data_IF_860461740049
#
_entry.id   IF_860461740049
#
_cell.length_a   1.000
_cell.length_b   1.000
_cell.length_c   1.000
_cell.angle_alpha   90.00
_cell.angle_beta   90.00
_cell.angle_gamma   90.00
#
_symmetry.space_group_name_H-M   'P 1'
#
loop_
_entity.id
_entity.type
_entity.pdbx_description
1 polymer ?
#
# COMPACT_ATOMS: atom_id res chain seq x y z
N UNK A 1 -22.55 -3.98 90.79
CA UNK A 1 -22.16 -5.28 89.88
C UNK A 1 -22.69 -6.28 89.30
N UNK A 2 -22.38 -6.00 88.64
CA UNK A 2 -23.19 -6.80 87.03
C UNK A 2 -22.25 -7.48 86.48
N UNK A 3 -22.27 -8.83 86.07
CA UNK A 3 -21.60 -9.71 85.72
C UNK A 3 -20.89 -9.82 83.65
N UNK A 4 -20.13 -10.05 83.38
CA UNK A 4 -19.47 -9.97 82.67
C UNK A 4 -19.39 -11.19 81.80
N UNK A 5 -20.11 -11.02 80.50
CA UNK A 5 -20.60 -12.20 79.39
C UNK A 5 -19.37 -11.48 78.41
N UNK A 6 -18.36 -12.38 77.78
CA UNK A 6 -17.74 -12.68 76.43
C UNK A 6 -18.63 -13.08 75.32
N UNK A 7 -18.71 -12.77 74.42
CA UNK A 7 -19.31 -13.28 73.10
C UNK A 7 -17.91 -13.65 72.06
N UNK A 8 -17.81 -14.67 71.79
CA UNK A 8 -17.05 -15.43 70.24
C UNK A 8 -17.46 -14.82 69.37
N UNK A 9 -16.86 -14.04 68.24
CA UNK A 9 -17.03 -14.01 67.15
C UNK A 9 -16.76 -15.00 66.10
N UNK A 10 -17.47 -16.27 65.43
CA UNK A 10 -16.72 -17.08 64.16
C UNK A 10 -16.67 -16.21 62.82
N UNK A 11 -15.27 -16.22 62.94
CA UNK A 11 -14.95 -16.18 61.51
C UNK A 11 -15.38 -17.46 60.40
N UNK A 12 -16.00 -17.05 59.43
CA UNK A 12 -16.55 -18.50 58.07
C UNK A 12 -15.87 -18.03 57.06
N UNK A 13 -15.25 -18.95 57.19
CA UNK A 13 -14.20 -19.21 55.74
C UNK A 13 -15.05 -19.48 54.63
N UNK A 14 -15.59 -18.42 53.74
CA UNK A 14 -15.67 -18.78 52.25
C UNK A 14 -14.80 -19.36 51.26
N UNK A 15 -14.36 -20.23 50.67
CA UNK A 15 -13.68 -20.75 49.95
C UNK A 15 -14.12 -20.62 48.61
N UNK A 16 -13.31 -19.44 48.03
CA UNK A 16 -13.94 -18.93 46.24
C UNK A 16 -13.35 -19.99 45.69
N UNK A 17 -14.06 -20.94 44.62
CA UNK A 17 -13.47 -21.07 43.73
C UNK A 17 -13.09 -20.49 42.17
N UNK A 18 -12.12 -19.95 42.04
CA UNK A 18 -12.12 -19.53 40.52
C UNK A 18 -11.51 -20.85 39.55
N UNK A 19 -13.51 -20.79 38.73
CA UNK A 19 -13.08 -21.58 37.41
C UNK A 19 -11.84 -20.56 36.56
N UNK A 20 -10.80 -21.46 36.32
CA UNK A 20 -9.90 -20.85 35.33
C UNK A 20 -10.00 -22.06 34.00
N UNK A 21 -11.03 -20.92 33.14
CA UNK A 21 -10.87 -21.01 32.12
C UNK A 21 -9.54 -21.09 30.96
N UNK A 22 -9.19 -22.63 30.92
CA UNK A 22 -8.53 -22.22 29.77
C UNK A 22 -8.81 -22.44 28.50
N UNK A 23 -8.88 -21.31 27.57
CA UNK A 23 -9.25 -21.13 26.32
C UNK A 23 -8.22 -21.54 25.76
N UNK A 24 -8.18 -23.20 24.99
CA UNK A 24 -7.25 -23.33 23.70
C UNK A 24 -7.50 -22.92 22.53
N UNK A 25 -6.49 -22.18 21.92
CA UNK A 25 -6.83 -21.36 20.74
C UNK A 25 -7.22 -22.39 19.66
N UNK A 26 -8.79 -21.71 19.05
CA UNK A 26 -9.59 -22.52 18.33
C UNK A 26 -8.57 -22.19 17.21
N UNK A 27 -8.05 -23.29 16.77
CA UNK A 27 -7.39 -23.74 15.22
C UNK A 27 -8.37 -23.56 14.45
N UNK A 28 -8.86 -22.44 13.73
CA UNK A 28 -10.09 -22.94 12.83
C UNK A 28 -9.13 -23.17 11.45
N UNK A 29 -9.84 -24.52 11.21
CA UNK A 29 -9.34 -25.46 10.27
C UNK A 29 -9.58 -24.66 8.60
N UNK A 30 -8.88 -24.69 7.67
CA UNK A 30 -9.13 -24.01 6.19
C UNK A 30 -10.14 -24.75 5.83
N UNK A 31 -11.30 -23.92 5.22
CA UNK A 31 -12.53 -24.58 4.97
C UNK A 31 -12.47 -23.39 3.54
N UNK A 32 -13.05 -24.58 2.41
CA UNK A 32 -13.03 -23.66 1.14
C UNK A 32 -14.38 -23.36 0.94
N UNK A 33 -14.49 -22.13 0.39
CA UNK A 33 -15.95 -21.26 0.35
C UNK A 33 -16.42 -21.11 -0.81
N UNK A 34 -17.46 -22.07 -1.24
CA UNK A 34 -17.94 -22.17 -2.94
C UNK A 34 -18.43 -20.86 -3.15
N UNK A 35 -17.60 -20.38 -4.32
CA UNK A 35 -18.65 -19.04 -5.17
C UNK A 35 -20.13 -18.79 -4.98
N UNK A 36 -20.62 -19.55 -5.14
CA UNK A 36 -22.54 -20.12 -5.08
C UNK A 36 -22.75 -20.04 -3.53
N UNK A 37 -21.74 -19.54 -2.46
CA UNK A 37 -21.97 -19.08 -1.36
C UNK A 37 -22.82 -17.67 -1.09
N UNK A 38 -24.10 -17.56 -0.60
CA UNK A 38 -24.34 -16.26 -0.19
C UNK A 38 -23.43 -15.03 0.68
N UNK A 39 -21.97 -16.12 1.55
CA UNK A 39 -20.77 -15.36 1.78
C UNK A 39 -20.52 -14.54 0.83
N UNK A 40 -20.83 -14.18 0.12
CA UNK A 40 -19.88 -13.02 -1.06
C UNK A 40 -20.78 -12.15 -1.39
N UNK A 41 -20.05 -10.75 -1.45
CA UNK A 41 -20.44 -9.65 -1.55
C UNK A 41 -19.54 -9.03 -3.11
N UNK A 42 -20.70 -9.63 -3.97
CA UNK A 42 -20.41 -9.47 -5.63
C UNK A 42 -20.41 -7.82 -5.82
N UNK A 43 -19.08 -7.57 -6.50
CA UNK A 43 -18.91 -5.95 -6.64
C UNK A 43 -18.60 -5.93 -8.18
N UNK A 44 -18.14 -7.12 -8.87
CA UNK A 44 -17.93 -7.45 -9.94
C UNK A 44 -19.40 -7.07 -10.92
N UNK A 45 -18.51 -6.59 -12.52
CA UNK A 45 -19.54 -6.44 -13.73
C UNK A 45 -20.52 -7.67 -13.83
N UNK A 46 -19.16 -9.17 -13.84
CA UNK A 46 -19.61 -10.25 -14.55
C UNK A 46 -19.59 -11.31 -12.90
N UNK A 47 -19.90 -12.07 -12.56
CA UNK A 47 -19.87 -13.00 -11.65
C UNK A 47 -20.55 -14.44 -12.18
N UNK A 48 -20.23 -14.85 -12.59
CA UNK A 48 -20.91 -16.55 -12.90
C UNK A 48 -19.94 -17.73 -12.99
N UNK A 49 -20.78 -17.84 -11.67
CA UNK A 49 -20.79 -19.77 -11.42
C UNK A 49 -20.77 -21.11 -12.15
N UNK A 50 -19.77 -21.46 -12.33
CA UNK A 50 -19.84 -22.40 -13.31
C UNK A 50 -18.80 -23.80 -13.45
N UNK A 51 -18.67 -24.35 -14.43
CA UNK A 51 -17.51 -25.34 -14.58
C UNK A 51 -16.73 -24.90 -15.17
N UNK A 52 -15.12 -24.43 -15.46
CA UNK A 52 -14.16 -24.13 -15.98
C UNK A 52 -12.94 -24.40 -15.90
N UNK A 53 -12.21 -25.46 -16.92
CA UNK A 53 -11.59 -25.88 -17.19
C UNK A 53 -11.24 -26.98 -16.00
N UNK A 54 -12.54 -27.85 -16.44
CA UNK A 54 -12.97 -29.09 -15.38
C UNK A 54 -12.80 -29.26 -14.55
N UNK A 55 -13.35 -27.68 -13.41
CA UNK A 55 -13.33 -28.14 -11.88
C UNK A 55 -14.68 -26.43 -11.59
N UNK A 56 -15.18 -27.03 -11.08
CA UNK A 56 -15.86 -25.72 -10.40
C UNK A 56 -15.80 -24.40 -9.73
N UNK A 57 -16.13 -23.67 -10.16
CA UNK A 57 -15.63 -22.23 -10.26
C UNK A 57 -16.25 -20.62 -10.36
N UNK A 58 -15.71 -19.49 -10.53
CA UNK A 58 -16.43 -18.74 -10.96
C UNK A 58 -15.52 -18.05 -11.63
N UNK A 59 -16.47 -17.32 -12.91
CA UNK A 59 -15.82 -16.47 -13.79
C UNK A 59 -15.89 -15.19 -13.33
N UNK A 60 -15.12 -14.02 -13.23
CA UNK A 60 -14.62 -12.63 -12.75
C UNK A 60 -14.26 -11.49 -13.80
N UNK A 61 -15.60 -11.17 -14.56
CA UNK A 61 -14.88 -9.50 -14.91
C UNK A 61 -15.35 -8.35 -14.38
N UNK A 62 -14.23 -7.36 -14.04
CA UNK A 62 -14.63 -5.80 -13.83
C UNK A 62 -14.99 -6.01 -13.02
N UNK A 63 -14.19 -5.81 -11.85
CA UNK A 63 -14.52 -5.99 -10.17
C UNK A 63 -14.23 -7.26 -9.30
N UNK A 64 -14.49 -7.31 -8.11
CA UNK A 64 -14.65 -8.54 -7.40
C UNK A 64 -15.20 -8.89 -6.81
N UNK A 65 -15.10 -9.94 -5.43
CA UNK A 65 -16.20 -10.36 -5.04
C UNK A 65 -15.19 -10.73 -3.35
N UNK A 66 -15.74 -10.35 -2.16
CA UNK A 66 -15.36 -10.18 -1.04
C UNK A 66 -16.20 -11.12 -0.13
N UNK A 67 -15.55 -11.70 1.19
CA UNK A 67 -16.50 -12.06 2.01
C UNK A 67 -17.47 -10.76 3.20
N UNK A 68 -18.00 -11.57 3.49
CA UNK A 68 -19.36 -10.41 3.92
C UNK A 68 -18.44 -10.25 5.66
N UNK A 69 -18.04 -11.66 6.40
CA UNK A 69 -18.44 -11.56 7.39
C UNK A 69 -16.46 -12.09 8.09
N UNK A 70 -15.89 -12.20 7.19
CA UNK A 70 -14.65 -12.76 7.36
C UNK A 70 -13.42 -11.74 8.05
N UNK A 71 -12.78 -12.44 9.35
CA UNK A 71 -11.64 -11.61 9.92
C UNK A 71 -10.39 -12.10 9.59
N UNK A 72 -9.23 -11.16 9.08
CA UNK A 72 -8.77 -12.01 8.80
C UNK A 72 -7.32 -11.29 9.03
N UNK A 73 -6.18 -11.15 9.63
CA UNK A 73 -5.42 -10.13 10.07
C UNK A 73 -3.89 -11.09 9.60
N UNK A 74 -3.74 -12.48 10.24
CA UNK A 74 -2.55 -13.19 10.06
C UNK A 74 -2.89 -14.56 9.67
N UNK A 75 -2.36 -15.46 8.73
CA UNK A 75 -2.81 -16.79 8.51
C UNK A 75 -2.11 -17.30 6.76
N UNK A 76 -3.24 -18.02 6.28
CA UNK A 76 -2.67 -18.60 4.77
C UNK A 76 -3.90 -18.46 3.71
N UNK A 77 -3.68 -17.84 2.80
CA UNK A 77 -4.79 -17.36 1.81
C UNK A 77 -4.12 -18.19 0.25
N UNK A 78 -5.49 -19.48 0.33
CA UNK A 78 -5.17 -20.16 -0.87
C UNK A 78 -6.42 -19.86 -1.74
N UNK A 79 -5.88 -20.06 -3.58
CA UNK A 79 -7.01 -19.94 -4.27
C UNK A 79 -6.44 -20.62 -5.52
N UNK A 80 -7.13 -21.27 -6.04
CA UNK A 80 -6.70 -21.47 -7.94
C UNK A 80 -7.24 -20.69 -8.96
N UNK A 81 -6.25 -19.87 -9.68
CA UNK A 81 -6.57 -18.89 -10.87
C UNK A 81 -6.39 -19.39 -11.90
N UNK A 82 -7.34 -19.34 -13.08
CA UNK A 82 -6.82 -19.37 -14.77
C UNK A 82 -6.83 -18.39 -14.96
N UNK A 83 -6.17 -17.67 -16.52
CA UNK A 83 -5.97 -16.80 -17.23
C UNK A 83 -5.63 -16.77 -18.54
N UNK A 84 -6.58 -16.15 -19.37
CA UNK A 84 -6.27 -16.28 -21.00
C UNK A 84 -4.63 -15.86 -21.38
N UNK A 85 -3.73 -14.94 -20.66
CA UNK A 85 -2.49 -14.49 -21.09
C UNK A 85 -2.40 -13.14 -21.34
N UNK A 86 -3.94 -13.00 -21.54
CA UNK A 86 -4.43 -11.19 -21.81
C UNK A 86 -4.02 -10.76 -20.81
N UNK A 87 -4.02 -9.63 -21.58
CA UNK A 87 -3.67 -8.07 -20.66
C UNK A 87 -4.62 -7.93 -19.63
N UNK A 88 -4.42 -7.76 -18.23
CA UNK A 88 -5.35 -8.64 -17.20
C UNK A 88 -4.58 -8.23 -15.64
N UNK A 89 -5.37 -8.03 -14.55
CA UNK A 89 -4.46 -7.70 -13.29
C UNK A 89 -5.43 -8.78 -12.16
N UNK A 90 -5.52 -9.58 -12.00
CA UNK A 90 -5.93 -10.17 -11.26
C UNK A 90 -5.22 -10.79 -10.04
N UNK A 91 -6.25 -10.75 -8.95
CA UNK A 91 -5.84 -11.86 -7.46
C UNK A 91 -6.48 -11.39 -6.48
N UNK A 92 -5.87 -11.34 -5.03
CA UNK A 92 -6.59 -11.03 -4.25
C UNK A 92 -6.38 -9.95 -3.37
N UNK A 93 -6.93 -9.62 -2.55
CA UNK A 93 -6.95 -8.30 -1.59
C UNK A 93 -6.95 -8.78 0.25
N UNK A 94 -6.20 -8.54 0.80
CA UNK A 94 -6.67 -8.88 2.46
C UNK A 94 -6.06 -8.10 3.20
N UNK A 95 -6.72 -8.11 4.80
CA UNK A 95 -7.23 -6.74 5.25
C UNK A 95 -8.37 -6.10 4.81
N UNK A 96 -8.94 -6.24 4.56
CA UNK A 96 -9.62 -5.41 3.81
C UNK A 96 -10.77 -4.67 4.53
N UNK A 97 -9.95 -3.53 5.30
CA UNK A 97 -10.53 -3.02 6.44
C UNK A 97 -12.33 -2.11 5.99
N UNK A 98 -11.75 -1.62 4.51
CA UNK A 98 -12.85 -0.98 3.96
C UNK A 98 -12.23 -0.60 2.54
N UNK A 99 -13.26 -0.55 1.71
CA UNK A 99 -13.42 -0.77 0.16
C UNK A 99 -12.14 -0.10 -0.69
N UNK A 100 -11.53 1.06 0.45
CA UNK A 100 -10.62 1.44 -0.48
C UNK A 100 -9.17 1.96 0.30
N UNK A 101 -8.87 0.41 1.34
CA UNK A 101 -7.90 0.08 2.21
C UNK A 101 -7.94 -1.43 2.60
N UNK A 102 -6.92 -1.59 1.92
CA UNK A 102 -6.59 -3.45 1.78
C UNK A 102 -5.06 -3.55 1.44
N UNK A 103 -3.87 -4.64 1.52
CA UNK A 103 -3.03 -5.17 1.04
C UNK A 103 -3.74 -5.81 -0.51
N UNK A 104 -2.91 -5.80 -1.44
CA UNK A 104 -3.37 -6.30 -2.61
C UNK A 104 -2.37 -7.40 -3.18
N UNK A 105 -2.67 -8.00 -3.86
CA UNK A 105 -1.07 -9.12 -4.61
C UNK A 105 -2.13 -9.35 -5.69
N UNK A 106 -1.20 -9.02 -6.81
CA UNK A 106 -2.12 -9.24 -8.53
C UNK A 106 -0.97 -9.57 -9.22
N UNK A 107 -1.39 -10.06 -10.44
CA UNK A 107 -0.86 -11.38 -11.62
C UNK A 107 -1.11 -10.40 -12.40
N UNK A 108 -0.32 -10.33 -13.68
CA UNK A 108 0.21 -9.95 -15.12
C UNK A 108 -0.27 -10.80 -16.03
N UNK A 109 -0.82 -11.43 -16.32
CA UNK A 109 -0.44 -12.41 -17.10
C UNK A 109 -0.18 -12.47 -18.74
N UNK A 110 -0.02 -10.86 -19.09
CA UNK A 110 0.87 -11.14 -19.98
C UNK A 110 2.29 -10.65 -20.66
N UNK A 111 2.39 -10.78 -18.79
CA UNK A 111 3.76 -10.16 -18.63
C UNK A 111 4.35 -11.67 -17.84
N UNK A 112 3.94 -12.51 -18.09
CA UNK A 112 4.39 -13.75 -17.54
C UNK A 112 5.85 -13.92 -17.99
N UNK A 113 6.62 -14.48 -16.99
CA UNK A 113 8.60 -14.33 -17.18
C UNK A 113 9.00 -13.40 -17.33
N UNK A 114 8.00 -12.18 -16.83
CA UNK A 114 8.75 -10.79 -16.83
C UNK A 114 9.64 -10.36 -15.49
N UNK A 115 10.37 -9.67 -14.96
CA UNK A 115 10.39 -8.99 -13.46
C UNK A 115 9.29 -8.94 -12.59
N UNK A 116 8.04 -8.18 -13.42
CA UNK A 116 6.57 -7.48 -13.11
C UNK A 116 5.96 -8.51 -12.80
N UNK A 117 6.17 -9.55 -13.63
CA UNK A 117 4.81 -10.67 -13.69
C UNK A 117 3.36 -10.46 -13.09
N UNK A 118 4.10 -10.60 -11.67
CA UNK A 118 3.24 -10.13 -10.52
C UNK A 118 3.30 -8.98 -9.39
N UNK A 119 2.89 -8.41 -8.72
CA UNK A 119 2.85 -7.39 -7.81
C UNK A 119 2.14 -7.62 -6.39
N UNK A 120 2.70 -7.27 -5.38
CA UNK A 120 1.79 -6.66 -4.15
C UNK A 120 2.47 -4.83 -4.12
N UNK A 121 0.78 -4.70 -3.84
CA UNK A 121 0.58 -3.00 -3.52
C UNK A 121 -0.37 -3.00 -2.34
N UNK A 122 -0.02 -1.69 -1.57
CA UNK A 122 -1.15 -1.40 -0.43
C UNK A 122 -2.25 -0.64 -1.44
N UNK A 123 -3.53 -0.88 -1.08
CA UNK A 123 -4.46 0.16 -1.54
C UNK A 123 -4.86 0.93 -0.26
N UNK A 124 -4.58 2.39 -0.76
CA UNK A 124 -4.64 3.51 0.87
C UNK A 124 -5.45 4.58 0.20
N UNK A 125 -6.98 4.92 0.83
CA UNK A 125 -7.82 6.01 0.63
C UNK A 125 -7.77 5.09 -0.88
N UNK A 126 -8.22 4.04 -1.65
CA UNK A 126 -8.72 3.89 -2.91
C UNK A 126 -8.15 3.73 -3.80
N UNK A 127 -6.56 4.59 -3.65
CA UNK A 127 -5.39 4.53 -4.52
C UNK A 127 -4.74 3.16 -4.40
N UNK A 128 -4.43 2.59 -5.52
CA UNK A 128 -3.12 1.44 -5.69
C UNK A 128 -2.00 2.35 -5.98
N UNK A 129 -1.04 1.89 -5.42
CA UNK A 129 0.36 2.84 -5.28
C UNK A 129 1.47 1.67 -5.90
N UNK A 130 1.47 0.77 -6.77
CA UNK A 130 2.00 0.00 -7.72
C UNK A 130 3.54 1.07 -7.93
N UNK A 131 3.09 2.16 -8.41
CA UNK A 131 4.47 2.68 -8.74
C UNK A 131 5.72 3.24 -7.84
N UNK A 132 5.05 3.43 -6.58
CA UNK A 132 5.87 3.39 -5.48
C UNK A 132 6.05 2.25 -4.89
N UNK A 133 5.88 1.67 -4.56
CA UNK A 133 6.25 -0.24 -4.72
C UNK A 133 6.44 -1.09 -5.38
N UNK A 134 7.71 -1.02 -5.98
CA UNK A 134 7.62 -1.82 -7.69
C UNK A 134 9.08 -2.45 -7.38
N UNK A 135 9.33 -3.28 -8.50
CA UNK A 135 10.97 -4.38 -8.11
C UNK A 135 10.60 -5.18 -7.53
N UNK A 136 12.20 -5.53 -6.55
CA UNK A 136 12.28 -6.44 -6.04
C UNK A 136 11.87 -6.00 -4.34
N UNK A 137 11.25 -7.08 -3.56
CA UNK A 137 10.54 -7.27 -2.66
C UNK A 137 9.16 -6.77 -3.06
N UNK A 138 8.73 -6.30 -4.19
CA UNK A 138 7.04 -5.74 -4.89
C UNK A 138 6.47 -7.00 -5.62
N UNK A 139 7.34 -7.48 -6.72
CA UNK A 139 7.60 -8.04 -7.88
C UNK A 139 8.22 -9.05 -7.57
N UNK A 140 7.91 -10.17 -9.04
CA UNK A 140 9.02 -11.40 -8.85
C UNK A 140 8.26 -12.09 -10.40
N UNK A 141 9.46 -12.48 -10.93
CA UNK A 141 9.04 -13.46 -12.47
C UNK A 141 8.29 -14.94 -11.79
N UNK A 142 7.24 -14.95 -12.76
CA UNK A 142 6.98 -16.55 -12.62
C UNK A 142 6.31 -16.42 -13.98
N UNK A 143 6.46 -17.84 -14.59
CA UNK A 143 5.80 -18.47 -15.44
C UNK A 143 4.51 -18.83 -15.65
N UNK A 144 3.84 -18.24 -15.68
CA UNK A 144 2.28 -18.52 -15.85
C UNK A 144 1.89 -19.96 -17.15
N UNK A 145 0.99 -20.71 -16.47
CA UNK A 145 0.43 -21.33 -17.55
C UNK A 145 -1.31 -20.92 -18.02
N UNK A 146 -1.37 -20.86 -19.21
CA UNK A 146 -2.41 -20.08 -19.50
C UNK A 146 -3.65 -21.00 -19.84
N UNK A 147 -5.14 -21.04 -19.95
CA UNK A 147 -6.18 -21.59 -19.50
C UNK A 147 -6.30 -23.19 -18.99
N UNK A 148 -5.65 -22.82 -18.17
CA UNK A 148 -4.94 -23.91 -16.60
C UNK A 148 -5.13 -23.33 -15.52
N UNK A 149 -5.45 -24.49 -14.51
CA UNK A 149 -5.26 -23.53 -13.21
C UNK A 149 -4.22 -23.85 -12.54
N UNK A 150 -3.80 -22.35 -11.99
CA UNK A 150 -2.60 -22.28 -11.04
C UNK A 150 -2.88 -21.92 -9.76
N UNK A 151 -2.32 -22.72 -8.72
CA UNK A 151 -2.40 -22.85 -7.83
C UNK A 151 -1.63 -21.41 -7.05
N UNK A 152 -2.44 -20.62 -6.20
CA UNK A 152 -1.33 -19.64 -5.64
C UNK A 152 -1.77 -19.54 -3.99
N UNK A 153 -0.87 -19.30 -3.28
CA UNK A 153 -0.71 -19.48 -1.55
C UNK A 153 -0.07 -18.18 -1.25
N UNK A 154 -0.90 -17.62 -0.65
CA UNK A 154 0.00 -16.49 0.64
C UNK A 154 0.06 -16.32 1.70
N UNK A 155 1.14 -16.53 2.41
CA UNK A 155 0.87 -16.59 3.85
C UNK A 155 1.09 -15.24 4.15
N UNK A 156 0.76 -14.47 5.18
CA UNK A 156 0.67 -13.56 5.62
C UNK A 156 0.87 -13.47 7.41
N UNK A 157 2.30 -12.82 7.58
CA UNK A 157 2.57 -12.91 9.21
C UNK A 157 3.10 -11.36 9.50
N UNK A 158 2.26 -11.10 10.47
CA UNK A 158 2.43 -9.88 11.01
C UNK A 158 2.85 -8.67 9.74
N UNK A 159 3.78 -7.87 9.58
CA UNK A 159 4.53 -7.04 8.67
C UNK A 159 5.04 -7.55 7.69
N UNK A 160 4.88 -9.45 7.28
CA UNK A 160 5.45 -9.40 6.04
C UNK A 160 4.68 -10.73 5.55
N UNK A 161 4.87 -10.86 4.52
CA UNK A 161 3.92 -11.94 3.41
C UNK A 161 4.44 -12.65 2.53
N UNK A 162 4.51 -13.61 1.82
CA UNK A 162 5.38 -14.78 1.31
C UNK A 162 4.33 -15.63 0.47
N UNK A 163 4.58 -15.19 -1.26
CA UNK A 163 3.53 -15.31 -2.15
C UNK A 163 4.21 -17.12 -2.99
N UNK A 164 3.49 -17.73 -3.01
CA UNK A 164 3.78 -19.22 -3.85
C UNK A 164 3.33 -19.43 -4.47
N UNK A 165 3.51 -20.15 -6.03
CA UNK A 165 2.41 -20.94 -7.44
C UNK A 165 2.85 -22.20 -7.53
N UNK A 166 1.58 -22.65 -7.79
CA UNK A 166 1.54 -24.01 -8.19
C UNK A 166 2.10 -24.93 -6.84
N UNK A 167 2.91 -25.97 -7.37
CA UNK A 167 4.12 -26.39 -6.55
C UNK A 167 4.95 -26.31 -5.32
N UNK A 168 5.23 -24.79 -5.92
CA UNK A 168 6.51 -24.22 -5.07
C UNK A 168 6.84 -24.53 -3.72
N UNK A 169 8.17 -24.76 -3.63
CA UNK A 169 8.20 -25.24 -2.11
C UNK A 169 9.14 -23.88 -1.47
N UNK A 170 9.86 -23.56 -2.22
CA UNK A 170 9.62 -22.01 -2.04
C UNK A 170 9.18 -20.86 -2.38
N UNK A 171 9.35 -19.57 -1.77
CA UNK A 171 8.04 -18.50 -2.17
C UNK A 171 8.79 -18.06 -3.87
N UNK A 172 7.90 -17.83 -4.37
CA UNK A 172 8.11 -16.91 -5.85
C UNK A 172 8.41 -15.20 -5.44
N UNK A 173 7.47 -14.79 -4.45
CA UNK A 173 7.80 -13.39 -4.08
C UNK A 173 7.99 -13.63 -2.01
N UNK A 174 8.89 -13.15 -1.97
CA UNK A 174 8.77 -12.31 0.06
C UNK A 174 8.71 -10.73 -0.67
N UNK A 175 7.46 -10.77 0.52
CA UNK A 175 7.21 -9.31 0.76
C UNK A 175 7.91 -8.90 2.65
N UNK A 176 8.72 -8.53 2.34
CA UNK A 176 9.39 -8.29 3.87
C UNK A 176 8.77 -7.00 4.43
N UNK A 177 8.35 -6.09 4.44
CA UNK A 177 7.43 -4.90 4.45
C UNK A 177 5.94 -5.16 3.73
N UNK A 178 4.69 -4.81 4.20
CA UNK A 178 3.58 -4.78 3.84
C UNK A 178 3.32 -3.17 4.52
N UNK A 179 2.86 -2.27 3.74
CA UNK A 179 2.70 -0.89 3.38
C UNK A 179 1.52 -0.37 4.50
N UNK A 180 0.38 -1.24 5.05
CA UNK A 180 -0.44 -0.57 5.68
C UNK A 180 -0.24 -1.02 6.95
N UNK A 181 -0.46 -0.75 8.40
CA UNK A 181 -1.04 -0.56 9.34
C UNK A 181 -1.63 -1.81 9.19
N UNK A 182 -1.29 -2.85 10.65
CA UNK A 182 -1.71 -4.10 10.75
C UNK A 182 -3.09 -4.71 10.98
N UNK A 183 -3.97 -4.65 10.42
CA UNK A 183 -5.46 -4.05 10.93
C UNK A 183 -6.23 -4.86 10.46
N UNK A 184 -7.24 -6.17 11.28
CA UNK A 184 -8.05 -7.01 10.43
C UNK A 184 -8.80 -6.44 9.72
N UNK A 185 -9.06 -7.43 8.90
CA UNK A 185 -10.13 -7.10 7.53
C UNK A 185 -10.77 -8.19 6.69
N UNK A 186 -11.82 -8.51 5.91
CA UNK A 186 -11.89 -9.30 5.28
C UNK A 186 -11.09 -9.33 3.92
N UNK A 187 -11.20 -10.88 3.17
CA UNK A 187 -10.64 -10.74 2.10
C UNK A 187 -11.90 -10.89 0.85
N UNK A 188 -10.91 -10.77 -0.33
CA UNK A 188 -11.51 -10.76 -1.59
C UNK A 188 -10.79 -11.17 -3.08
N UNK A 189 -11.42 -11.69 -3.87
CA UNK A 189 -10.96 -11.70 -5.37
C UNK A 189 -11.39 -10.65 -6.27
N UNK A 190 -10.42 -10.28 -7.03
CA UNK A 190 -10.10 -9.48 -7.80
C UNK A 190 -9.95 -9.83 -9.31
N UNK A 191 -10.45 -8.74 -10.06
CA UNK A 191 -10.21 -8.58 -11.29
C UNK A 191 -10.34 -7.64 -12.06
N UNK A 192 -9.35 -6.59 -12.25
CA UNK A 192 -8.94 -5.27 -13.16
C UNK A 192 -10.18 -4.86 -13.82
N UNK A 193 -10.56 -3.73 -13.52
CA UNK A 193 -11.81 -3.68 -15.03
C UNK A 193 -10.90 -2.37 -16.04
N UNK A 194 -12.16 -3.40 -17.29
CA UNK A 194 -11.44 -2.74 -18.51
C UNK A 194 -10.63 -3.80 -18.93
N UNK A 195 -10.05 -4.68 -18.56
CA UNK A 195 -9.18 -5.48 -18.91
C UNK A 195 -9.39 -6.91 -18.48
N UNK A 196 -8.50 -8.28 -18.83
CA UNK A 196 -8.98 -9.44 -19.35
C UNK A 196 -9.59 -10.02 -17.96
N UNK A 197 -10.72 -11.10 -17.69
CA UNK A 197 -11.24 -11.70 -16.83
C UNK A 197 -10.22 -12.36 -16.21
N UNK A 198 -11.18 -13.21 -14.93
CA UNK A 198 -10.05 -14.75 -14.62
C UNK A 198 -11.08 -15.89 -14.00
N UNK A 199 -10.65 -16.95 -13.89
CA UNK A 199 -11.36 -17.60 -13.56
C UNK A 199 -10.96 -17.92 -11.84
N UNK A 200 -11.61 -18.35 -11.12
CA UNK A 200 -11.44 -18.65 -9.51
C UNK A 200 -11.72 -19.82 -9.00
N UNK A 201 -11.43 -21.00 -8.48
CA UNK A 201 -12.01 -21.59 -7.75
C UNK A 201 -10.90 -22.20 -6.32
N UNK A 202 -11.42 -22.88 -5.70
CA UNK A 202 -11.37 -23.56 -4.60
C UNK A 202 -10.62 -22.45 -3.58
N UNK A 203 -11.06 -21.60 -3.36
CA UNK A 203 -10.96 -20.02 -2.34
C UNK A 203 -11.05 -20.59 -0.94
N UNK A 204 -10.31 -20.75 -0.23
CA UNK A 204 -9.85 -20.97 1.05
C UNK A 204 -8.94 -20.04 2.25
N UNK A 205 -9.34 -19.70 3.25
CA UNK A 205 -8.36 -19.13 4.17
C UNK A 205 -8.22 -19.61 5.62
N UNK A 206 -7.50 -19.39 6.00
CA UNK A 206 -7.11 -19.89 7.51
C UNK A 206 -6.19 -18.66 8.19
N UNK A 207 -7.17 -18.30 9.38
CA UNK A 207 -6.59 -17.63 10.47
C UNK A 207 -5.53 -17.84 11.55
N UNK A 208 -4.12 -17.38 11.49
CA UNK A 208 -3.15 -18.75 12.19
C UNK A 208 -2.68 -17.07 13.22
N UNK A 209 -2.39 -16.92 13.96
CA UNK A 209 -1.72 -15.75 14.84
C UNK A 209 -0.38 -15.45 14.61
N UNK A 210 0.28 -16.50 14.03
CA UNK A 210 1.99 -16.41 14.09
C UNK A 210 2.34 -17.97 12.59
N UNK A 211 1.72 -17.57 11.40
CA UNK A 211 2.14 -18.13 10.44
C UNK A 211 3.57 -17.77 10.37
N UNK A 212 4.25 -19.20 10.09
CA UNK A 212 5.93 -19.47 9.58
C UNK A 212 6.17 -18.82 8.47
N UNK A 213 6.92 -18.35 8.01
CA UNK A 213 7.62 -17.95 6.80
C UNK A 213 9.00 -18.57 6.87
N UNK A 214 9.16 -19.12 5.20
CA UNK A 214 9.84 -20.14 4.96
C UNK A 214 11.26 -18.77 4.71
N UNK A 215 11.24 -17.81 4.32
CA UNK A 215 12.28 -17.08 4.33
C UNK A 215 13.03 -16.08 4.86
N UNK A 216 14.32 -15.73 5.26
CA UNK A 216 15.19 -15.27 6.15
C UNK A 216 14.33 -13.71 6.39
N UNK A 217 14.26 -12.89 7.17
CA UNK A 217 14.55 -11.87 7.44
C UNK A 217 15.25 -10.85 6.51
N UNK A 218 15.03 -9.84 5.66
CA UNK A 218 15.87 -9.15 5.01
C UNK A 218 15.94 -7.91 5.59
N UNK A 219 17.18 -7.29 5.93
CA UNK A 219 17.33 -5.60 6.28
C UNK A 219 15.93 -4.79 5.62
N UNK A 220 15.48 -3.84 6.11
CA UNK A 220 14.94 -2.83 5.43
C UNK A 220 15.63 -2.06 4.32
N UNK A 221 15.19 -1.79 3.44
CA UNK A 221 15.45 -1.04 2.37
C UNK A 221 15.31 0.77 2.90
N UNK A 222 16.59 1.02 3.16
CA UNK A 222 16.76 2.35 3.69
C UNK A 222 17.37 3.41 2.39
N UNK A 223 17.00 4.33 2.45
CA UNK A 223 17.03 5.68 1.59
C UNK A 223 18.53 6.27 1.84
N UNK A 224 18.96 6.92 0.85
CA UNK A 224 20.72 7.50 0.16
C UNK A 224 20.60 8.78 1.95
N UNK A 225 21.64 8.90 2.24
CA UNK A 225 22.01 10.42 3.16
C UNK A 225 21.21 11.37 2.33
N UNK A 226 21.07 12.45 3.23
CA UNK A 226 20.17 13.94 2.84
C UNK A 226 18.80 13.63 2.22
N UNK A 227 18.45 12.44 2.31
CA UNK A 227 16.99 12.28 2.18
C UNK A 227 16.22 13.03 3.20
N UNK A 228 15.31 13.58 2.64
CA UNK A 228 14.13 14.59 2.72
C UNK A 228 12.71 13.72 3.72
N UNK A 229 13.24 13.86 4.89
CA UNK A 229 12.52 12.95 6.28
C UNK A 229 11.00 13.13 6.59
N UNK A 230 10.62 14.33 5.70
CA UNK A 230 9.11 14.66 6.70
C UNK A 230 8.86 15.57 5.23
N UNK A 231 7.58 15.98 4.92
CA UNK A 231 6.68 17.31 4.12
C UNK A 231 5.63 17.73 5.05
N UNK A 232 5.50 19.05 4.94
CA UNK A 232 4.24 18.98 5.28
C UNK A 232 3.09 19.51 4.28
N UNK A 233 2.18 18.63 4.08
CA UNK A 233 1.61 18.48 2.84
C UNK A 233 0.43 19.43 3.09
N UNK A 234 -0.37 19.89 2.39
CA UNK A 234 -1.28 20.88 2.18
C UNK A 234 -2.70 19.76 1.84
N UNK A 235 -3.87 20.47 1.83
CA UNK A 235 -5.03 19.66 1.40
C UNK A 235 -5.15 19.95 -0.06
N UNK A 236 -5.89 19.18 -0.58
CA UNK A 236 -6.16 18.95 -2.49
C UNK A 236 -6.48 20.44 -2.59
N UNK A 237 -5.45 21.04 -3.38
CA UNK A 237 -5.87 21.88 -4.43
C UNK A 237 -6.48 21.57 -5.71
N UNK A 238 -7.14 22.08 -6.57
CA UNK A 238 -7.16 22.28 -7.83
C UNK A 238 -6.34 22.96 -9.02
N UNK A 239 -5.97 22.27 -9.97
CA UNK A 239 -4.52 22.00 -10.73
C UNK A 239 -4.79 22.66 -11.61
N UNK A 240 -5.76 23.46 -12.34
CA UNK A 240 -5.68 24.18 -13.22
C UNK A 240 -5.48 25.68 -13.05
N UNK A 241 -5.42 26.51 -12.14
CA UNK A 241 -4.86 27.44 -11.73
C UNK A 241 -3.25 27.63 -11.50
N UNK A 242 -3.00 26.19 -11.68
CA UNK A 242 -1.34 25.89 -11.52
C UNK A 242 -0.85 26.17 -12.96
N UNK A 243 -1.57 26.19 -13.98
CA UNK A 243 -1.23 25.43 -15.55
C UNK A 243 0.10 26.89 -15.78
N UNK A 244 -0.45 28.03 -15.56
CA UNK A 244 0.16 29.64 -16.06
C UNK A 244 1.08 30.23 -14.75
N UNK A 245 0.63 29.42 -13.47
CA UNK A 245 1.24 30.08 -12.39
C UNK A 245 2.76 30.05 -12.56
N UNK A 246 3.46 30.87 -12.60
CA UNK A 246 5.18 30.95 -12.75
C UNK A 246 5.38 31.58 -11.57
N UNK A 247 4.68 32.44 -10.84
CA UNK A 247 4.73 33.23 -9.46
C UNK A 247 4.05 32.55 -8.62
N UNK A 248 4.13 32.27 -7.42
CA UNK A 248 3.08 31.83 -6.72
C UNK A 248 3.73 33.01 -5.32
N UNK A 249 2.46 33.27 -4.39
CA UNK A 249 2.80 34.08 -3.89
C UNK A 249 2.16 33.40 -1.86
N UNK A 250 2.74 34.27 -1.26
CA UNK A 250 1.56 33.74 0.33
C UNK A 250 0.62 33.66 0.13
N UNK A 251 -0.07 34.72 -0.34
CA UNK A 251 -1.75 35.06 -0.39
C UNK A 251 -2.35 33.72 -1.33
N UNK A 252 -1.63 33.58 -1.97
CA UNK A 252 -2.31 31.65 -2.64
C UNK A 252 -2.38 30.47 -1.99
N UNK A 253 -1.11 30.79 -1.10
CA UNK A 253 -1.17 29.84 0.07
C UNK A 253 -1.50 29.84 1.78
N UNK A 254 -2.06 31.06 1.91
CA UNK A 254 -2.69 31.29 2.97
C UNK A 254 -3.54 30.99 3.62
N UNK A 255 -4.38 29.97 2.83
CA UNK A 255 -5.99 29.35 3.27
C UNK A 255 -5.56 27.81 3.43
N UNK A 256 -4.33 27.48 3.18
CA UNK A 256 -3.84 25.94 2.89
C UNK A 256 -3.79 25.64 4.48
N UNK A 257 -4.11 24.24 4.67
CA UNK A 257 -3.67 23.87 5.83
C UNK A 257 -2.64 22.53 5.71
N UNK A 258 -1.85 22.79 6.91
CA UNK A 258 -0.47 21.86 6.53
C UNK A 258 -0.48 20.66 7.59
N UNK A 259 -0.25 19.34 6.96
CA UNK A 259 -0.12 18.50 7.68
C UNK A 259 1.24 17.65 7.37
N UNK A 260 2.15 18.15 8.54
CA UNK A 260 2.95 17.00 8.63
C UNK A 260 3.34 15.50 8.59
N UNK A 261 3.47 15.01 7.08
CA UNK A 261 3.59 13.46 7.04
C UNK A 261 4.85 12.86 6.77
N UNK A 262 5.54 11.92 7.79
CA UNK A 262 6.57 10.88 7.49
C UNK A 262 6.97 10.75 6.54
N UNK A 263 8.22 10.59 5.98
CA UNK A 263 8.81 9.76 4.55
C UNK A 263 8.86 8.06 5.39
N UNK A 264 8.86 7.13 4.58
CA UNK A 264 9.30 5.95 4.92
C UNK A 264 10.37 5.71 4.98
N UNK A 265 11.05 4.60 5.20
CA UNK A 265 12.64 4.30 5.46
C UNK A 265 13.36 4.43 4.33
N UNK A 266 13.06 4.22 3.23
CA UNK A 266 13.09 4.21 2.13
C UNK A 266 13.12 5.90 1.18
N UNK A 267 12.60 6.72 1.95
CA UNK A 267 12.83 8.13 1.86
C UNK A 267 11.17 8.39 1.01
N UNK A 268 10.41 7.46 0.39
CA UNK A 268 9.15 7.77 -0.01
C UNK A 268 8.38 8.11 0.85
N UNK A 269 7.23 9.24 0.46
CA UNK A 269 6.58 9.85 1.30
C UNK A 269 4.95 9.68 0.33
N UNK A 270 4.09 8.72 0.99
CA UNK A 270 2.87 8.09 0.22
C UNK A 270 2.10 9.21 0.81
N UNK A 271 1.65 10.48 -0.36
CA UNK A 271 0.54 11.09 0.11
C UNK A 271 -0.59 11.24 -0.23
N UNK A 272 -1.02 9.63 -0.25
CA UNK A 272 -2.25 8.88 0.16
C UNK A 272 -2.97 8.35 1.11
N UNK A 273 -1.81 8.92 1.99
CA UNK A 273 -1.93 8.84 3.80
C UNK A 273 -2.40 9.46 4.00
N UNK A 274 -2.64 10.59 3.78
CA UNK A 274 -3.11 11.82 4.43
C UNK A 274 -4.21 12.77 3.38
N UNK A 275 -4.52 11.95 2.05
CA UNK A 275 -5.29 13.09 1.20
C UNK A 275 -5.51 11.68 0.49
N UNK A 276 -6.81 11.72 -0.19
CA UNK A 276 -7.80 11.29 -1.25
C UNK A 276 -7.75 11.47 -2.17
N UNK A 277 -7.21 11.58 -3.75
CA UNK A 277 -7.37 12.18 -5.09
C UNK A 277 -8.87 11.38 -5.42
N UNK A 278 -9.28 12.31 -6.22
CA UNK A 278 -10.81 12.11 -7.14
C UNK A 278 -9.74 13.07 -8.70
N UNK A 279 -11.11 12.20 -9.52
CA UNK A 279 -10.46 12.97 -10.76
C UNK A 279 -10.30 14.42 -11.31
N UNK A 280 -10.78 15.10 -10.36
CA UNK A 280 -10.94 16.49 -10.54
C UNK A 280 -9.78 17.62 -9.75
N UNK A 281 -9.69 16.63 -8.68
CA UNK A 281 -9.13 17.08 -7.21
C UNK A 281 -7.70 15.87 -7.30
N UNK A 282 -7.25 16.27 -7.76
CA UNK A 282 -6.10 15.42 -7.16
C UNK A 282 -4.41 15.95 -7.39
N UNK A 283 -3.78 17.26 -6.89
CA UNK A 283 -3.23 17.72 -6.52
C UNK A 283 -3.00 18.21 -5.35
N UNK A 284 -1.65 18.58 -4.77
CA UNK A 284 -1.23 18.81 -3.49
C UNK A 284 0.11 19.28 -3.22
N UNK A 285 0.38 20.36 -2.05
CA UNK A 285 1.45 21.02 -2.12
C UNK A 285 1.93 20.22 -0.72
N UNK A 286 3.37 19.71 -1.96
CA UNK A 286 4.76 19.17 -0.26
C UNK A 286 5.10 20.09 -0.12
N UNK A 287 5.37 21.08 0.94
CA UNK A 287 6.70 22.20 1.56
C UNK A 287 7.50 21.54 2.49
N UNK A 288 8.74 22.24 1.71
CA UNK A 288 10.27 22.40 2.90
C UNK A 288 10.69 23.00 2.66
N UNK A 289 11.00 23.87 4.18
CA UNK A 289 12.01 24.95 4.41
C UNK A 289 13.12 24.56 4.88
N UNK A 290 13.88 25.70 4.29
CA UNK A 290 15.58 25.29 4.26
C UNK A 290 16.02 26.31 5.31
N UNK A 291 16.70 26.05 6.18
CA UNK A 291 17.66 26.91 6.71
C UNK A 291 19.08 26.89 6.11
N UNK A 292 19.42 27.94 5.47
CA UNK A 292 20.75 27.85 4.72
C UNK A 292 21.76 29.06 5.35
N UNK A 293 23.04 28.58 5.67
CA UNK A 293 23.94 29.48 6.37
C UNK A 293 24.78 30.76 5.66
N UNK A 294 24.48 30.69 4.14
CA UNK A 294 24.99 31.79 3.43
C UNK A 294 24.46 31.53 2.06
N UNK A 295 24.46 32.17 1.22
CA UNK A 295 23.93 32.17 -0.33
C UNK A 295 25.56 30.72 -0.74
N UNK A 296 24.52 30.30 -1.39
CA UNK A 296 24.78 28.67 -2.07
C UNK A 296 24.23 28.12 -2.67
N UNK A 297 24.18 27.04 -3.76
CA UNK A 297 23.84 26.06 -4.48
C UNK A 297 23.86 24.59 -4.03
N UNK A 298 22.55 24.13 -3.86
CA UNK A 298 21.84 22.59 -3.48
C UNK A 298 21.72 22.13 -4.32
N UNK A 299 22.48 20.59 -4.65
CA UNK A 299 22.05 19.69 -5.62
C UNK A 299 20.65 18.74 -5.17
N UNK A 300 19.50 19.11 -5.38
CA UNK A 300 18.59 18.06 -4.82
C UNK A 300 17.82 17.22 -5.88
N UNK A 301 17.81 15.93 -5.63
CA UNK A 301 17.49 14.89 -6.20
C UNK A 301 15.99 14.32 -5.95
N UNK A 302 15.39 14.66 -7.32
CA UNK A 302 14.01 14.02 -6.55
C UNK A 302 12.36 12.91 -7.58
N UNK A 303 12.16 12.14 -7.02
CA UNK A 303 10.65 11.63 -7.51
C UNK A 303 9.66 12.09 -7.12
N UNK A 304 9.13 11.76 -8.22
CA UNK A 304 7.25 12.66 -7.92
C UNK A 304 6.54 11.53 -8.79
N UNK A 305 5.09 11.51 -7.97
CA UNK A 305 3.65 11.29 -8.72
C UNK A 305 3.72 11.76 -10.02
N UNK A 306 3.29 11.27 -11.55
CA UNK A 306 2.09 11.95 -12.64
C UNK A 306 2.92 13.27 -13.16
N UNK A 307 2.90 14.39 -12.49
CA UNK A 307 2.98 15.89 -12.81
C UNK A 307 3.47 16.08 -11.68
N UNK A 308 4.68 17.30 -11.63
CA UNK A 308 5.26 18.45 -10.61
C UNK A 308 5.39 19.82 -11.30
N UNK A 309 5.55 20.33 -10.31
CA UNK A 309 5.92 22.10 -10.60
C UNK A 309 6.22 21.94 -9.01
N UNK A 310 7.72 22.90 -9.64
CA UNK A 310 8.69 22.91 -7.74
C UNK A 310 8.67 24.25 -8.72
N UNK A 311 8.68 25.12 -7.09
CA UNK A 311 8.41 26.42 -6.70
C UNK A 311 9.64 26.84 -5.46
N UNK A 312 11.06 27.60 -6.09
CA UNK A 312 11.74 27.61 -4.81
C UNK A 312 11.61 29.18 -4.52
N UNK A 313 11.02 29.63 -3.55
CA UNK A 313 10.77 30.94 -2.59
C UNK A 313 10.13 31.75 -3.47
N UNK A 314 8.81 31.02 -4.02
CA UNK A 314 7.98 31.35 -4.71
C UNK A 314 7.83 31.04 -6.58
N UNK A 315 8.97 31.29 -6.71
CA UNK A 315 9.49 31.45 -8.39
C UNK A 315 9.36 29.86 -8.60
N UNK A 316 8.37 29.76 -10.08
CA UNK A 316 8.39 28.36 -10.71
C UNK A 316 10.20 28.08 -11.46
N UNK A 317 10.85 26.57 -11.17
CA UNK A 317 11.70 26.20 -11.26
C UNK A 317 11.86 25.18 -12.18
N UNK A 318 11.04 24.12 -12.24
CA UNK A 318 10.67 23.00 -12.17
C UNK A 318 9.31 22.57 -12.65
N UNK A 319 9.20 22.04 -13.89
CA UNK A 319 7.94 21.23 -14.30
C UNK A 319 8.06 20.06 -15.07
N UNK A 320 7.50 18.95 -14.57
CA UNK A 320 7.86 17.48 -14.78
C UNK A 320 6.97 16.82 -15.16
N UNK A 321 6.96 15.51 -16.13
CA UNK A 321 6.12 14.25 -16.41
C UNK A 321 6.32 13.11 -15.83
N UNK A 322 5.75 12.58 -15.18
CA UNK A 322 6.07 11.03 -14.78
C UNK A 322 4.92 10.20 -15.19
N UNK A 323 4.01 10.40 -15.81
CA UNK A 323 2.43 9.87 -16.07
C UNK A 323 3.00 8.35 -17.06
N UNK A 324 2.36 7.57 -16.37
CA UNK A 324 2.27 5.92 -16.95
C UNK A 324 2.23 6.37 -18.69
N UNK A 325 2.78 6.18 -19.64
CA UNK A 325 2.94 5.63 -20.88
C UNK A 325 3.49 6.85 -21.50
N UNK A 326 4.05 8.19 -20.62
CA UNK A 326 4.27 9.50 -20.99
C UNK A 326 5.57 10.07 -21.95
N UNK A 327 6.33 8.49 -21.45
CA UNK A 327 7.57 8.83 -22.48
C UNK A 327 7.49 7.87 -23.91
N UNK A 328 6.99 6.79 -23.11
CA UNK A 328 7.36 5.40 -24.17
C UNK A 328 5.99 4.74 -23.66
N UNK A 329 5.75 3.02 -24.67
CA UNK A 329 4.91 2.31 -24.41
C UNK A 329 4.93 1.33 -23.39
N UNK A 330 5.96 1.28 -22.52
CA UNK A 330 6.45 0.40 -21.51
C UNK A 330 6.81 1.59 -20.26
N UNK A 331 6.69 2.94 -20.18
CA UNK A 331 7.40 3.74 -19.53
C UNK A 331 6.00 3.51 -18.33
N UNK A 332 6.71 3.02 -16.96
CA UNK A 332 5.91 2.64 -15.82
C UNK A 332 5.55 4.07 -14.95
N UNK A 333 6.42 5.03 -15.38
CA UNK A 333 6.21 6.31 -14.18
C UNK A 333 6.25 5.45 -12.67
N UNK A 334 7.19 4.86 -12.48
CA UNK A 334 7.82 4.77 -10.78
C UNK A 334 8.53 5.68 -10.45
N UNK A 335 8.10 5.90 -8.73
CA UNK A 335 9.05 6.69 -8.74
C UNK A 335 10.57 6.41 -8.32
N UNK A 336 11.36 7.44 -7.98
CA UNK A 336 12.61 7.10 -7.84
C UNK A 336 13.49 8.37 -7.56
N UNK A 337 14.78 8.80 -7.88
CA UNK A 337 15.77 9.61 -7.48
C UNK A 337 16.08 10.24 -8.66
N UNK A 338 15.00 10.39 -9.93
CA UNK A 338 15.44 10.19 -11.18
C UNK A 338 15.48 11.58 -12.05
N UNK A 339 14.82 12.86 -11.21
CA UNK A 339 14.76 14.16 -12.12
C UNK A 339 16.09 14.83 -10.62
N UNK A 340 16.33 15.94 -10.73
CA UNK A 340 17.22 16.42 -10.02
C UNK A 340 17.17 18.16 -10.74
N UNK A 341 17.59 19.09 -9.27
CA UNK A 341 17.75 20.59 -9.66
C UNK A 341 18.66 21.12 -8.65
N UNK A 342 19.22 22.36 -9.25
CA UNK A 342 19.98 22.87 -8.26
C UNK A 342 19.46 23.81 -7.97
N UNK A 343 18.95 24.27 -6.59
CA UNK A 343 18.87 25.23 -5.87
C UNK A 343 19.73 26.22 -5.33
N UNK A 344 19.00 27.13 -5.54
CA UNK A 344 19.88 28.52 -5.79
C UNK A 344 19.34 29.54 -4.22
N UNK A 345 20.08 28.75 -3.11
CA UNK A 345 19.39 29.21 -1.63
C UNK A 345 20.03 30.46 -1.38
N UNK A 346 19.44 31.40 -0.80
CA UNK A 346 20.21 32.58 0.21
C UNK A 346 19.84 32.42 1.14
N UNK A 347 21.07 33.40 2.28
CA UNK A 347 21.42 33.05 3.70
C UNK A 347 19.92 33.30 4.09
N UNK A 348 20.06 32.59 4.89
CA UNK A 348 18.55 32.54 5.86
C UNK A 348 17.16 31.19 5.08
N UNK A 349 15.83 31.37 5.12
CA UNK A 349 14.83 30.56 5.16
C UNK A 349 14.49 30.55 3.78
N UNK A 350 14.94 29.23 3.10
CA UNK A 350 14.37 29.04 2.28
C UNK A 350 12.99 28.31 1.45
N UNK A 351 11.80 28.69 1.22
CA UNK A 351 10.82 27.43 0.68
C UNK A 351 10.61 27.04 -0.50
N UNK A 352 10.72 25.74 -0.70
CA UNK A 352 10.58 24.66 -1.66
C UNK A 352 9.46 23.87 -1.73
N UNK A 353 8.76 24.57 -2.54
CA UNK A 353 7.30 23.62 -3.03
C UNK A 353 6.78 22.87 -3.85
N UNK A 354 6.31 21.82 -3.90
CA UNK A 354 5.88 20.63 -4.78
C UNK A 354 4.77 20.82 -4.84
N UNK A 355 4.18 21.43 -5.97
CA UNK A 355 2.81 20.95 -6.48
C UNK A 355 2.97 19.52 -7.29
N UNK A 356 2.62 18.38 -6.28
CA UNK A 356 2.34 16.92 -6.70
C UNK A 356 1.05 16.85 -7.52
N UNK A 357 0.93 16.07 -8.63
CA UNK A 357 -0.48 15.83 -9.14
C UNK A 357 -0.34 14.28 -9.29
N UNK A 358 -1.96 13.50 -9.38
CA UNK A 358 -1.85 12.14 -9.24
C UNK A 358 -2.87 12.10 -10.15
N UNK A 359 -3.11 10.64 -11.04
CA UNK A 359 -4.25 10.22 -11.46
C UNK A 359 -4.37 8.69 -11.18
N UNK A 360 -3.49 7.98 -11.25
CA UNK A 360 -3.35 6.31 -11.10
C UNK A 360 -2.26 6.07 -10.58
N UNK A 361 -2.15 4.70 -9.77
CA UNK A 361 -0.59 4.08 -9.89
C UNK A 361 -0.06 4.43 -8.55
N UNK A 362 -0.92 5.26 -7.67
CA UNK A 362 0.04 5.96 -6.46
C UNK A 362 0.37 7.31 -6.40
N UNK A 363 -0.02 8.20 -4.96
CA UNK A 363 0.85 9.70 -4.70
C UNK A 363 1.80 9.68 -4.09
N UNK A 364 2.96 9.79 -4.90
CA UNK A 364 4.42 10.04 -3.83
C UNK A 364 4.88 10.95 -4.29
N UNK A 365 6.06 11.59 -3.04
CA UNK A 365 6.96 11.95 -3.40
C UNK A 365 7.86 11.47 -2.81
N UNK A 366 9.61 11.73 -3.42
CA UNK A 366 11.03 11.66 -3.11
C UNK A 366 11.90 12.54 -3.20
N UNK A 367 12.68 12.76 -2.01
CA UNK A 367 14.04 13.77 -2.47
C UNK A 367 14.93 13.72 -1.55
N UNK A 368 16.27 13.97 -1.88
CA UNK A 368 17.73 14.02 -1.21
C UNK A 368 18.24 14.83 -1.70
N UNK A 369 18.80 15.41 -1.00
CA UNK A 369 20.31 16.34 -1.35
C UNK A 369 21.44 15.85 -1.50
N UNK A 370 22.23 16.01 -2.17
CA UNK A 370 23.74 14.97 -2.40
C UNK A 370 24.79 15.62 -1.40
N UNK A 371 24.29 17.06 -0.68
CA UNK A 371 24.92 17.13 0.87
C UNK A 371 24.39 17.97 1.65
N UNK A 372 24.22 18.14 2.81
CA UNK A 372 23.11 18.93 3.77
C UNK A 372 24.21 19.86 4.36
N UNK A 373 25.56 19.73 4.13
CA UNK A 373 26.45 21.23 4.94
C UNK A 373 26.08 22.31 4.67
N UNK A 374 26.00 23.20 5.47
CA UNK A 374 25.59 24.52 6.34
C UNK A 374 23.88 24.75 5.66
N UNK A 375 23.23 23.45 5.69
CA UNK A 375 21.99 23.58 5.58
C UNK A 375 20.98 22.74 6.60
N UNK A 376 19.98 23.09 7.28
CA UNK A 376 19.02 22.57 8.07
C UNK A 376 17.87 22.55 7.23
N UNK A 377 16.88 21.30 7.47
CA UNK A 377 15.73 21.04 7.08
C UNK A 377 14.83 21.44 8.22
N UNK A 378 13.40 22.62 8.49
CA UNK A 378 12.59 22.66 9.33
C UNK A 378 11.93 21.94 9.83
N UNK A 379 11.84 21.42 11.36
CA UNK A 379 10.93 20.30 11.46
C UNK A 379 9.39 20.44 11.20
#
# INVERSE_FOLDING_TARGET
MKKTIIYRQLFSNRFIIGLLIIGFPLIAFAQTIPFDSPQWDVTAETFETGTYFGKKGVFIKDGGAYLKDAQFLNGIIEFDIAVTGERGFMGVQWRVVDRKNSEEFYIRPHLSGMPDANQYTPIINGGSAWQLYHGERYSAPVNYTFNEWMHIKIVVSGQQAEVYFMDMETPALFIPELKREAATGTLGITAGSGFAPAYFADFSYQSIEKPVLKSKPVAPEIAPDGVVKHWLVSEIVESEWLADTYQLNDNALKHLHWTRLNSEVTGITNLSRVQAYTREKNTVFCKLVIQSEKDQIKQLRFGYSDDVKVYVNGTLTYGGTNRYLSRDYRYLGTIGLFDELYLKLHKGENTILFAVSERFGGWGILAAFADVNNITLSE
#
